data_IF_105958139364
#
_entry.id   IF_105958139364
#
_cell.length_a   1.000
_cell.length_b   1.000
_cell.length_c   1.000
_cell.angle_alpha   90.00
_cell.angle_beta   90.00
_cell.angle_gamma   90.00
#
_symmetry.space_group_name_H-M   'P 1'
#
loop_
_entity.id
_entity.type
_entity.pdbx_description
1 polymer ?
#
# COMPACT_ATOMS: atom_id res chain seq x y z
N UNK A 1 8.55 -12.66 -22.20
CA UNK A 1 8.91 -11.52 -21.99
C UNK A 1 8.36 -10.76 -20.67
N UNK A 2 9.41 -10.15 -19.63
CA UNK A 2 8.63 -9.58 -18.70
C UNK A 2 7.24 -8.46 -19.11
N UNK A 3 5.93 -8.41 -18.69
CA UNK A 3 4.64 -7.91 -19.07
C UNK A 3 5.45 -6.64 -17.99
N UNK A 4 4.88 -5.28 -18.77
CA UNK A 4 5.43 -3.83 -18.65
C UNK A 4 4.46 -3.82 -17.57
N UNK A 5 5.07 -3.35 -16.08
CA UNK A 5 4.71 -3.09 -14.54
C UNK A 5 3.98 -1.46 -15.20
N UNK A 6 2.98 -1.86 -14.82
CA UNK A 6 1.63 -0.44 -15.06
C UNK A 6 1.75 0.47 -13.85
N UNK A 7 2.37 1.11 -13.48
CA UNK A 7 2.54 2.59 -12.92
C UNK A 7 1.36 3.40 -13.10
N UNK A 8 0.59 3.65 -12.06
CA UNK A 8 0.02 4.81 -11.34
C UNK A 8 0.95 5.82 -10.88
N UNK A 9 1.21 6.77 -11.08
CA UNK A 9 2.19 7.44 -10.27
C UNK A 9 1.34 9.10 -9.93
N UNK A 10 1.60 9.11 -8.78
CA UNK A 10 0.71 11.20 -8.17
C UNK A 10 2.06 11.48 -7.39
N UNK A 11 2.51 12.64 -8.14
CA UNK A 11 3.27 13.59 -7.73
C UNK A 11 3.25 14.83 -6.93
N UNK A 12 3.46 14.96 -5.44
CA UNK A 12 2.93 16.06 -4.81
C UNK A 12 4.69 16.90 -4.01
N UNK A 13 4.52 18.41 -4.57
CA UNK A 13 4.91 18.79 -3.55
C UNK A 13 5.10 19.25 -2.25
N UNK A 14 5.59 19.05 -1.63
CA UNK A 14 5.80 19.65 -0.15
C UNK A 14 6.82 19.94 0.36
N UNK A 15 6.30 21.08 1.12
CA UNK A 15 7.79 22.22 1.71
C UNK A 15 9.07 22.20 0.04
N UNK A 16 10.43 21.37 0.91
CA UNK A 16 11.42 21.10 -0.26
C UNK A 16 11.61 20.25 -1.24
N UNK A 17 10.52 19.26 -0.96
CA UNK A 17 10.42 18.13 -1.65
C UNK A 17 9.54 17.85 -2.79
N UNK A 18 9.74 17.46 -3.69
CA UNK A 18 9.04 16.53 -4.70
C UNK A 18 8.62 15.02 -4.09
N UNK A 19 7.56 14.67 -3.77
CA UNK A 19 7.05 13.27 -3.44
C UNK A 19 6.61 12.65 -4.21
N UNK A 20 6.71 11.23 -5.14
CA UNK A 20 6.17 11.02 -6.46
C UNK A 20 5.86 9.07 -5.63
N UNK A 21 4.35 8.95 -5.15
CA UNK A 21 4.02 7.80 -5.14
C UNK A 21 3.40 6.72 -6.73
N UNK A 22 3.91 5.83 -6.23
CA UNK A 22 3.94 4.64 -7.54
C UNK A 22 3.45 3.72 -6.76
N UNK A 23 2.32 3.47 -7.78
CA UNK A 23 1.21 2.43 -7.11
C UNK A 23 1.43 1.43 -8.28
N UNK A 24 2.22 0.17 -7.57
CA UNK A 24 2.78 -0.91 -8.25
C UNK A 24 1.05 -1.91 -8.42
N UNK A 25 0.74 -2.34 -9.35
CA UNK A 25 -0.16 -3.34 -9.65
C UNK A 25 0.42 -4.52 -9.64
N UNK A 26 0.00 -5.51 -8.27
CA UNK A 26 0.32 -6.67 -8.22
C UNK A 26 -0.47 -7.49 -8.95
N UNK A 27 0.79 -7.83 -10.26
CA UNK A 27 -0.31 -8.82 -11.33
C UNK A 27 -0.73 -10.01 -11.13
N UNK A 28 0.54 -10.82 -9.98
CA UNK A 28 -0.04 -12.31 -9.89
C UNK A 28 -0.69 -13.02 -8.49
N UNK A 29 -1.66 -13.60 -8.44
CA UNK A 29 -2.35 -14.12 -7.94
C UNK A 29 -1.65 -15.89 -7.55
N UNK A 30 -0.57 -16.30 -8.33
CA UNK A 30 0.44 -17.59 -8.41
C UNK A 30 1.42 -17.36 -7.81
N UNK A 31 1.89 -18.00 -6.86
CA UNK A 31 3.32 -18.24 -6.25
C UNK A 31 4.45 -18.14 -7.34
N UNK A 32 4.79 -17.11 -7.57
CA UNK A 32 5.79 -16.29 -8.20
C UNK A 32 7.34 -16.14 -7.68
N UNK A 33 8.40 -17.10 -7.92
CA UNK A 33 9.86 -16.18 -7.29
C UNK A 33 9.91 -15.09 -8.64
N UNK A 34 9.58 -13.21 -7.87
CA UNK A 34 10.25 -12.72 -8.75
C UNK A 34 11.72 -12.91 -9.64
N UNK A 35 12.16 -12.51 -10.45
CA UNK A 35 13.66 -12.66 -10.80
C UNK A 35 14.34 -11.56 -9.43
N UNK A 36 15.52 -11.69 -9.63
CA UNK A 36 16.21 -10.55 -8.27
C UNK A 36 15.97 -9.41 -9.44
N UNK A 37 16.04 -8.15 -8.86
CA UNK A 37 15.48 -6.73 -9.34
C UNK A 37 15.80 -5.58 -8.53
N UNK A 38 16.11 -4.55 -8.87
CA UNK A 38 16.67 -3.33 -8.27
C UNK A 38 15.82 -2.35 -9.01
N UNK A 39 15.56 -0.91 -8.61
CA UNK A 39 15.09 0.17 -8.82
C UNK A 39 15.28 1.29 -8.04
N UNK A 40 15.17 2.40 -8.42
CA UNK A 40 15.76 3.48 -8.26
C UNK A 40 15.04 4.96 -7.16
N UNK A 41 13.54 3.79 -6.99
CA UNK A 41 13.02 4.00 -5.62
C UNK A 41 12.79 3.54 -4.57
N UNK A 42 12.23 4.16 -3.38
CA UNK A 42 11.98 3.23 -2.19
C UNK A 42 10.64 2.29 -2.19
N UNK A 43 10.97 1.02 -2.63
CA UNK A 43 9.51 0.18 -2.37
C UNK A 43 8.89 -0.13 -1.05
N UNK A 44 7.35 0.17 -0.74
CA UNK A 44 6.83 0.32 0.18
C UNK A 44 6.42 -1.60 -0.06
N UNK A 45 6.32 -2.54 0.99
CA UNK A 45 5.80 -3.85 0.72
C UNK A 45 4.74 -3.76 1.81
N UNK A 46 3.50 -3.62 2.25
CA UNK A 46 2.76 -3.26 3.29
C UNK A 46 1.66 -5.10 3.26
N UNK A 47 2.04 -6.01 4.34
CA UNK A 47 1.25 -6.97 3.83
C UNK A 47 -0.03 -7.46 4.55
N UNK A 48 -1.12 -6.94 3.82
CA UNK A 48 -2.37 -7.35 4.43
C UNK A 48 -2.87 -8.49 5.10
N UNK A 49 -2.34 -10.09 4.19
CA UNK A 49 -2.60 -11.21 5.28
C UNK A 49 -1.47 -11.85 4.80
N UNK A 50 -1.04 -13.21 6.10
CA UNK A 50 -0.19 -14.37 6.14
C UNK A 50 0.71 -13.50 6.18
N UNK A 51 2.02 -13.84 5.85
CA UNK A 51 3.35 -13.60 6.22
C UNK A 51 3.99 -13.72 4.79
N UNK A 52 5.06 -12.78 4.63
CA UNK A 52 5.57 -12.06 3.41
C UNK A 52 7.51 -12.37 3.76
N UNK A 53 8.20 -12.92 2.63
CA UNK A 53 9.61 -13.04 2.88
C UNK A 53 10.26 -11.88 1.44
N UNK A 54 10.91 -11.15 1.42
CA UNK A 54 11.54 -10.39 0.80
C UNK A 54 12.98 -10.63 0.94
N UNK A 55 13.80 -11.41 -0.12
CA UNK A 55 15.22 -11.58 -0.24
C UNK A 55 15.94 -10.68 -0.99
N UNK A 56 16.85 -9.95 0.03
CA UNK A 56 17.64 -8.95 -0.73
C UNK A 56 19.17 -9.23 -0.36
N UNK A 57 20.14 -8.75 -1.49
CA UNK A 57 21.75 -9.04 -0.90
C UNK A 57 21.96 -8.91 0.23
N UNK A 58 21.41 -8.21 1.20
CA UNK A 58 21.68 -8.37 2.56
C UNK A 58 21.38 -9.67 4.03
N UNK A 59 20.11 -10.43 2.75
CA UNK A 59 19.45 -11.58 3.93
C UNK A 59 18.18 -11.23 3.89
N UNK A 60 17.33 -12.06 4.44
CA UNK A 60 16.12 -12.07 3.98
C UNK A 60 15.42 -10.92 5.19
N UNK A 61 14.21 -10.66 4.44
CA UNK A 61 13.32 -9.56 5.79
C UNK A 61 12.05 -10.10 5.39
N UNK A 62 11.66 -11.11 6.73
CA UNK A 62 9.93 -11.04 6.97
C UNK A 62 8.98 -10.91 7.31
N UNK A 63 8.18 -10.40 7.19
CA UNK A 63 6.93 -9.39 7.75
C UNK A 63 5.93 -10.48 7.87
N UNK A 64 4.95 -9.47 8.44
CA UNK A 64 3.44 -10.42 8.82
C UNK A 64 2.46 -9.31 8.71
N UNK A 65 1.61 -9.74 8.95
CA UNK A 65 0.05 -8.91 8.87
C UNK A 65 0.11 -7.49 9.29
N UNK A 66 -0.09 -6.28 8.57
CA UNK A 66 0.05 -5.28 9.51
C UNK A 66 1.55 -4.71 9.50
N UNK A 67 2.49 -5.39 9.07
CA UNK A 67 3.97 -4.89 9.28
C UNK A 67 3.94 -4.60 7.42
N UNK A 68 4.98 -3.32 7.52
CA UNK A 68 5.78 -2.36 6.12
C UNK A 68 7.27 -3.50 6.22
N UNK A 69 7.67 -3.32 4.68
CA UNK A 69 8.91 -3.80 4.24
C UNK A 69 9.34 -2.09 3.62
N UNK A 70 10.11 -1.78 4.07
CA UNK A 70 10.60 -0.85 3.16
C UNK A 70 11.98 -1.43 2.48
N UNK A 71 11.99 -1.39 1.23
CA UNK A 71 13.17 -1.68 0.07
C UNK A 71 14.02 -0.23 -0.08
N UNK A 72 15.78 -0.49 -0.10
CA UNK A 72 15.93 0.50 -0.20
C UNK A 72 16.23 1.13 -1.69
N UNK A 73 16.27 2.05 -2.27
CA UNK A 73 16.51 2.71 -4.07
C UNK A 73 18.07 1.57 -4.01
N UNK A 74 18.37 0.78 -5.56
CA UNK A 74 19.14 0.45 -5.63
C UNK A 74 19.45 -1.38 -4.81
N UNK A 75 18.74 -1.24 -4.12
CA UNK A 75 19.01 -2.78 -3.14
C UNK A 75 18.63 -4.03 -4.09
N UNK A 76 19.27 -4.84 -4.51
CA UNK A 76 19.02 -5.98 -5.05
C UNK A 76 18.13 -6.97 -4.14
N UNK A 77 16.45 -7.12 -4.95
CA UNK A 77 15.87 -8.04 -3.78
C UNK A 77 14.89 -8.68 -4.81
N UNK A 78 13.93 -9.68 -4.09
CA UNK A 78 13.02 -10.34 -4.87
C UNK A 78 12.14 -11.23 -3.66
N UNK A 79 10.82 -10.79 -4.20
CA UNK A 79 9.65 -11.30 -3.68
C UNK A 79 9.34 -12.86 -3.50
N UNK A 80 9.22 -13.54 -2.02
CA UNK A 80 9.27 -14.95 -2.36
C UNK A 80 7.67 -14.68 -1.38
N UNK A 81 6.65 -15.90 -2.05
CA UNK A 81 5.69 -16.30 -1.12
C UNK A 81 5.76 -17.56 -1.32
N UNK A 82 6.15 -18.08 -0.10
CA UNK A 82 5.70 -19.87 0.51
C UNK A 82 4.43 -20.32 0.65
N UNK A 83 3.16 -19.56 0.51
CA UNK A 83 2.15 -20.14 1.05
C UNK A 83 1.37 -19.36 0.00
N UNK A 84 0.02 -19.90 -0.19
CA UNK A 84 -0.84 -19.26 -0.90
C UNK A 84 -1.02 -18.02 -0.85
N UNK A 85 -0.59 -16.93 -1.92
CA UNK A 85 -0.46 -15.79 -1.91
C UNK A 85 -0.61 -14.28 -0.57
N UNK A 86 0.26 -14.86 -0.02
CA UNK A 86 0.25 -13.19 0.72
C UNK A 86 -0.22 -12.41 -0.17
N UNK A 87 -1.34 -11.55 0.87
CA UNK A 87 -2.11 -10.23 0.02
C UNK A 87 -1.08 -9.27 0.41
N UNK A 88 -0.82 -8.34 -0.67
CA UNK A 88 0.63 -7.31 -0.52
C UNK A 88 -0.30 -5.65 -1.08
N UNK A 89 -0.17 -5.08 -0.77
CA UNK A 89 0.20 -3.68 -1.75
C UNK A 89 1.09 -2.90 -1.47
N UNK A 90 1.89 -2.96 -2.69
CA UNK A 90 3.00 -2.33 -3.30
C UNK A 90 3.02 -1.03 -3.44
N UNK A 91 3.33 0.27 -2.87
CA UNK A 91 3.84 1.24 -3.56
C UNK A 91 5.15 1.81 -3.84
N UNK A 92 5.81 2.31 -4.76
CA UNK A 92 6.96 2.71 -4.88
C UNK A 92 6.81 4.43 -4.12
N UNK A 93 7.61 4.88 -3.84
CA UNK A 93 8.15 6.44 -3.15
C UNK A 93 9.44 6.78 -3.72
N UNK A 94 9.55 7.97 -4.24
CA UNK A 94 10.55 8.45 -4.61
C UNK A 94 10.61 9.99 -4.47
N UNK A 95 11.56 10.35 -3.86
CA UNK A 95 11.56 11.54 -2.97
C UNK A 95 12.78 12.60 -3.54
N UNK A 96 12.39 13.74 -4.46
CA UNK A 96 13.68 15.00 -5.09
C UNK A 96 13.07 16.23 -4.66
N UNK A 97 14.34 16.75 -4.70
CA UNK A 97 15.12 18.16 -4.10
C UNK A 97 15.08 18.93 -5.06
N UNK A 98 14.56 19.48 -6.61
CA UNK A 98 14.86 19.81 -7.46
C UNK A 98 15.24 21.69 -7.07
N UNK A 99 15.33 21.80 -5.35
CA UNK A 99 15.63 23.55 -5.32
C UNK A 99 16.84 23.17 -4.27
N UNK A 100 17.30 21.84 -3.90
CA UNK A 100 18.16 21.77 -3.04
C UNK A 100 17.69 20.99 -1.14
N UNK A 101 18.35 20.45 -1.42
CA UNK A 101 17.86 19.30 -0.08
C UNK A 101 17.48 20.03 1.41
N UNK A 102 16.46 20.01 2.00
CA UNK A 102 16.02 21.02 3.10
C UNK A 102 15.48 20.10 3.96
N UNK A 103 15.15 20.79 5.08
CA UNK A 103 14.54 19.81 5.83
C UNK A 103 13.35 18.69 5.91
N UNK A 104 12.25 18.96 4.90
CA UNK A 104 11.80 17.79 4.89
C UNK A 104 11.88 16.88 4.05
N UNK A 105 12.96 17.10 2.88
CA UNK A 105 13.54 16.14 2.49
C UNK A 105 14.15 15.23 2.74
N UNK A 106 15.38 15.85 3.86
CA UNK A 106 16.50 15.31 4.42
C UNK A 106 15.98 14.12 5.84
N UNK A 107 14.54 14.77 6.76
CA UNK A 107 14.21 13.90 7.01
C UNK A 107 13.54 12.36 6.98
N UNK A 108 12.63 12.90 5.78
CA UNK A 108 11.88 11.90 5.26
C UNK A 108 12.86 11.38 4.60
N UNK A 109 13.67 11.44 4.00
CA UNK A 109 14.80 9.95 3.20
C UNK A 109 15.72 9.49 4.22
N UNK A 110 15.85 10.41 5.61
CA UNK A 110 16.66 9.89 6.69
C UNK A 110 15.64 8.66 7.39
N UNK A 111 14.57 8.87 7.59
CA UNK A 111 13.52 8.22 8.25
C UNK A 111 13.51 6.53 7.77
N UNK A 112 12.91 7.41 6.17
CA UNK A 112 12.95 5.51 4.79
C UNK A 112 13.90 4.61 4.79
N UNK A 113 15.11 5.48 5.37
CA UNK A 113 16.44 4.83 5.00
C UNK A 113 16.93 3.74 6.25
N UNK A 114 16.67 4.75 7.59
CA UNK A 114 16.64 3.90 8.79
C UNK A 114 15.76 3.06 9.08
N UNK A 115 14.53 2.56 8.15
CA UNK A 115 13.61 1.76 8.47
C UNK A 115 13.77 0.54 7.47
N UNK A 116 14.34 0.87 6.04
CA UNK A 116 14.81 -0.02 5.21
C UNK A 116 15.44 -1.26 5.85
N UNK A 117 14.95 -2.78 5.21
CA UNK A 117 16.05 -3.77 5.63
C UNK A 117 15.02 -4.54 7.19
N UNK A 118 14.20 -3.94 7.72
CA UNK A 118 13.59 -4.63 8.74
C UNK A 118 12.05 -4.14 8.75
N UNK A 119 10.87 -5.62 9.32
CA UNK A 119 10.02 -5.01 9.13
C UNK A 119 9.16 -3.86 10.23
N UNK A 120 8.58 -2.97 9.81
CA UNK A 120 8.00 -2.27 10.64
C UNK A 120 6.54 -2.09 11.14
N UNK A 121 6.27 -2.57 12.15
CA UNK A 121 4.86 -2.55 12.69
C UNK A 121 4.04 -1.51 12.73
N UNK A 122 2.86 -1.26 11.77
CA UNK A 122 1.77 0.07 11.28
C UNK A 122 0.83 -0.20 12.66
N UNK A 123 0.68 1.04 13.03
CA UNK A 123 -0.69 1.61 13.60
C UNK A 123 -2.26 1.34 13.00
N UNK A 124 -3.24 1.33 13.54
CA UNK A 124 -4.17 0.48 12.38
C UNK A 124 -4.53 2.08 11.39
N UNK A 125 -4.16 3.32 11.87
CA UNK A 125 -4.92 4.35 11.25
C UNK A 125 -3.92 4.82 10.38
N UNK A 126 -2.76 4.60 10.01
CA UNK A 126 -1.60 4.59 9.24
C UNK A 126 -1.89 3.28 7.87
N UNK A 127 -2.48 1.92 8.61
CA UNK A 127 -2.63 1.02 7.89
C UNK A 127 -3.84 1.31 7.18
N UNK A 128 -4.93 1.85 7.37
CA UNK A 128 -6.12 2.38 6.50
C UNK A 128 -6.28 2.92 5.63
N UNK A 129 -5.03 4.20 5.81
CA UNK A 129 -4.31 5.39 4.77
C UNK A 129 -3.44 4.62 4.19
N UNK A 130 -2.98 3.78 3.85
CA UNK A 130 -2.09 2.70 3.38
C UNK A 130 -3.02 1.82 2.31
N UNK A 131 -3.74 1.28 2.89
CA UNK A 131 -4.74 0.50 2.16
C UNK A 131 -5.96 1.61 0.99
N UNK A 132 -6.12 2.22 1.73
CA UNK A 132 -7.04 3.26 1.09
C UNK A 132 -6.46 3.89 -0.11
N UNK A 133 -5.55 4.86 -0.28
CA UNK A 133 -5.31 4.93 -1.27
C UNK A 133 -4.54 3.99 -2.03
N UNK A 134 -3.92 3.00 -2.12
CA UNK A 134 -3.64 2.00 -2.69
C UNK A 134 -4.78 1.29 -3.17
N UNK A 135 -5.98 1.17 -2.99
CA UNK A 135 -7.02 0.39 -3.63
C UNK A 135 -8.20 1.38 -4.56
N UNK A 136 -8.17 2.82 -4.14
CA UNK A 136 -8.35 3.12 -4.97
C UNK A 136 -7.97 3.80 -6.15
N UNK A 137 -8.97 3.42 -7.16
CA UNK A 137 -7.92 3.58 -8.91
C UNK A 137 -8.17 4.65 -9.23
N UNK A 138 -7.00 5.04 -10.28
CA UNK A 138 -6.81 6.35 -11.05
C UNK A 138 -8.28 7.02 -11.83
N UNK A 139 -8.16 7.99 -11.61
CA UNK A 139 -9.96 8.58 -11.68
C UNK A 139 -9.26 9.68 -12.89
N UNK A 140 -9.93 9.59 -13.72
CA UNK A 140 -9.90 10.35 -15.27
C UNK A 140 -10.66 11.85 -15.17
N UNK A 141 -11.55 12.24 -13.99
CA UNK A 141 -12.28 13.64 -14.04
C UNK A 141 -11.34 14.30 -13.10
N UNK A 142 -11.39 16.05 -13.13
CA UNK A 142 -11.05 16.79 -12.76
C UNK A 142 -11.14 16.58 -10.88
N UNK A 143 -12.20 16.26 -10.12
CA UNK A 143 -12.67 15.93 -9.22
C UNK A 143 -12.02 14.89 -8.62
N UNK A 144 -12.01 13.71 -9.32
CA UNK A 144 -11.53 12.78 -8.77
C UNK A 144 -9.93 12.86 -8.75
N UNK A 145 -9.10 13.33 -9.62
CA UNK A 145 -7.83 13.82 -9.45
C UNK A 145 -7.52 14.30 -8.35
N UNK A 146 -8.43 15.78 -8.06
CA UNK A 146 -8.35 16.17 -6.74
C UNK A 146 -8.58 15.76 -5.43
N UNK A 147 -9.65 14.46 -5.41
CA UNK A 147 -9.70 13.40 -4.46
C UNK A 147 -8.76 13.17 -4.30
N UNK A 148 -7.83 11.99 -5.29
CA UNK A 148 -6.92 11.11 -5.18
C UNK A 148 -5.51 11.95 -4.63
N UNK A 149 -5.23 13.56 -4.87
CA UNK A 149 -4.06 13.99 -4.16
C UNK A 149 -3.99 13.97 -3.27
N UNK A 150 -5.35 14.46 -2.82
CA UNK A 150 -6.28 14.67 -1.25
C UNK A 150 -5.64 13.18 -0.17
N UNK A 151 -5.85 11.81 -0.73
CA UNK A 151 -5.71 10.90 -0.16
C UNK A 151 -3.90 10.34 -0.13
N UNK A 152 -3.38 10.95 -1.53
CA UNK A 152 -1.99 10.96 -1.24
C UNK A 152 -1.13 11.91 0.09
N UNK A 153 -2.08 12.89 -0.10
CA UNK A 153 -1.53 14.16 1.13
C UNK A 153 -1.33 13.64 2.52
N UNK A 154 -2.73 12.95 2.41
CA UNK A 154 -3.28 12.24 3.50
C UNK A 154 -2.37 10.84 4.05
N UNK A 155 -1.95 10.16 3.10
CA UNK A 155 -0.74 9.31 3.52
C UNK A 155 0.54 9.51 3.60
N UNK A 156 0.88 10.49 3.08
CA UNK A 156 1.98 11.62 3.42
C UNK A 156 2.01 12.24 4.75
N UNK A 157 1.18 12.56 4.81
CA UNK A 157 1.28 13.30 6.41
C UNK A 157 1.49 11.99 7.63
N UNK A 158 0.79 11.10 7.17
CA UNK A 158 0.48 10.18 8.00
C UNK A 158 2.32 9.52 8.23
N UNK A 159 2.97 9.24 6.81
CA UNK A 159 3.87 8.74 6.88
C UNK A 159 5.07 9.76 7.97
N UNK A 160 4.83 11.43 7.68
CA UNK A 160 5.57 12.25 8.72
C UNK A 160 5.22 12.10 10.14
N UNK A 161 3.95 11.77 11.07
CA UNK A 161 3.40 11.58 11.67
C UNK A 161 4.27 10.33 12.67
N UNK A 162 4.23 9.06 11.76
CA UNK A 162 5.40 7.76 11.70
C UNK A 162 6.77 8.14 12.50
N UNK A 163 7.31 9.28 10.97
CA UNK A 163 8.43 9.07 11.75
C UNK A 163 9.10 10.57 12.68
N UNK A 164 7.66 10.67 13.14
CA UNK A 164 8.29 11.82 14.62
C UNK A 164 7.90 10.66 15.95
N UNK A 165 7.70 10.11 15.87
CA UNK A 165 6.92 8.71 16.81
C UNK A 165 8.35 8.00 17.29
N UNK A 166 9.32 8.76 17.93
CA UNK A 166 10.95 7.97 18.62
C UNK A 166 10.56 6.87 19.00
N UNK A 167 9.49 6.75 19.73
CA UNK A 167 9.08 5.50 20.64
C UNK A 167 7.77 4.31 20.54
N UNK A 168 7.81 3.04 20.47
CA UNK A 168 6.79 2.75 20.56
C UNK A 168 5.37 2.97 19.58
N UNK A 169 5.72 2.36 18.27
CA UNK A 169 4.96 1.69 16.91
C UNK A 169 4.54 0.04 17.66
N UNK A 170 4.09 -0.26 19.25
CA UNK A 170 2.84 -0.93 19.40
C UNK A 170 1.48 -1.32 18.66
N UNK A 171 1.26 -1.35 17.77
CA UNK A 171 0.41 -1.18 17.35
C UNK A 171 -0.37 -2.59 17.34
N UNK A 172 -1.19 -3.45 17.81
CA UNK A 172 -1.87 -4.45 16.98
C UNK A 172 -2.01 -4.36 15.53
N UNK A 173 -1.57 -5.62 14.95
CA UNK A 173 -2.07 -5.32 13.81
C UNK A 173 -3.75 -5.42 13.43
N UNK A 174 -4.51 -4.91 12.38
CA UNK A 174 -5.96 -4.85 12.56
C UNK A 174 -6.40 -6.14 12.35
N UNK A 175 -7.66 -6.44 12.91
CA UNK A 175 -7.59 -7.34 13.54
C UNK A 175 -8.58 -8.33 12.10
N UNK A 176 -8.80 -7.44 11.49
CA UNK A 176 -9.09 -8.16 9.91
C UNK A 176 -8.89 -7.14 8.49
N UNK A 177 -7.59 -7.69 8.06
CA UNK A 177 -7.55 -7.07 6.81
C UNK A 177 -8.30 -7.15 5.71
N UNK A 178 -9.21 -8.30 5.19
CA UNK A 178 -9.98 -8.60 4.24
C UNK A 178 -11.54 -7.48 4.94
N UNK A 179 -11.65 -7.43 6.29
CA UNK A 179 -12.76 -6.50 6.28
C UNK A 179 -12.41 -4.89 6.18
N UNK A 180 -11.40 -4.27 6.11
CA UNK A 180 -11.13 -3.45 6.09
C UNK A 180 -10.87 -2.52 4.69
N UNK A 181 -9.99 -3.48 3.66
CA UNK A 181 -10.40 -3.94 1.98
C UNK A 181 -11.66 -4.17 1.57
N UNK A 182 -12.83 -4.80 2.53
CA UNK A 182 -14.12 -4.62 2.20
C UNK A 182 -14.86 -3.49 2.33
N UNK A 183 -14.84 -2.32 3.22
CA UNK A 183 -14.89 -1.59 3.86
C UNK A 183 -14.75 -0.42 2.79
N UNK A 184 -13.39 -0.22 2.71
CA UNK A 184 -12.82 0.85 1.18
C UNK A 184 -13.50 0.64 -0.05
N UNK A 185 -13.41 -0.75 -0.22
CA UNK A 185 -13.64 -0.83 -1.51
C UNK A 185 -15.87 -1.03 -1.32
N UNK A 186 -16.33 -1.14 -0.48
CA UNK A 186 -17.74 -1.04 -0.76
C UNK A 186 -18.12 0.06 -0.87
N UNK A 187 -17.36 1.34 -0.24
CA UNK A 187 -17.74 2.50 -0.59
C UNK A 187 -17.34 2.76 -1.72
N UNK A 188 -16.33 2.51 -2.23
CA UNK A 188 -16.22 2.85 -3.94
C UNK A 188 -17.45 2.58 -4.92
N UNK A 189 -18.24 3.39 -5.45
CA UNK A 189 -18.76 3.28 -6.43
C UNK A 189 -18.89 2.68 -7.64
N UNK A 190 -17.78 2.77 -8.71
CA UNK A 190 -17.41 2.07 -9.51
C UNK A 190 -16.56 0.81 -9.22
N UNK A 191 -16.27 0.20 -8.45
CA UNK A 191 -15.64 -1.10 -7.92
C UNK A 191 -16.86 -2.29 -8.32
N UNK A 192 -16.90 -2.83 -9.82
CA UNK A 192 -17.91 -4.04 -9.43
C UNK A 192 -17.38 -5.39 -8.25
N UNK A 193 -18.16 -6.04 -8.10
CA UNK A 193 -18.68 -7.11 -6.87
C UNK A 193 -17.48 -7.97 -6.87
N UNK A 194 -17.44 -7.84 -8.87
CA UNK A 194 -16.04 -9.30 -9.05
C UNK A 194 -15.17 -9.18 -8.67
N UNK A 195 -14.46 -7.41 -8.96
CA UNK A 195 -13.29 -7.12 -8.82
C UNK A 195 -13.28 -6.88 -7.54
N UNK A 196 -14.14 -6.80 -6.51
CA UNK A 196 -13.68 -6.79 -5.01
C UNK A 196 -13.77 -7.95 -4.40
N UNK A 197 -14.49 -8.85 -5.31
CA UNK A 197 -13.82 -10.84 -4.95
C UNK A 197 -12.42 -10.61 -5.05
N UNK A 198 -12.47 -10.62 -5.96
CA UNK A 198 -10.90 -10.60 -7.18
C UNK A 198 -9.36 -10.33 -5.82
N UNK A 199 -9.63 -8.99 -5.32
CA UNK A 199 -8.81 -8.57 -4.74
C UNK A 199 -8.83 -8.95 -3.45
N UNK A 200 -9.75 -9.28 -2.69
CA UNK A 200 -10.28 -9.83 -1.13
C UNK A 200 -9.76 -11.55 -1.76
N UNK A 201 -9.43 -12.08 -2.55
CA UNK A 201 -9.03 -13.32 -2.90
C UNK A 201 -10.53 -14.69 -1.90
N UNK A 202 -11.82 -13.93 -2.52
CA UNK A 202 -13.22 -14.66 -2.36
C UNK A 202 -13.65 -14.66 -3.20
N UNK A 203 -15.02 -15.66 -3.24
CA UNK A 203 -15.58 -15.76 -4.37
C UNK A 203 -17.01 -14.17 -4.61
N UNK A 204 -17.40 -13.73 -5.10
CA UNK A 204 -18.68 -13.06 -5.16
C UNK A 204 -19.58 -13.09 -4.11
N UNK A 205 -20.24 -14.29 -4.11
CA UNK A 205 -20.68 -14.74 -2.97
C UNK A 205 -20.37 -14.93 -1.42
N UNK A 206 -19.21 -15.24 -1.15
CA UNK A 206 -18.79 -14.97 -0.06
C UNK A 206 -18.74 -12.92 0.32
N UNK A 207 -18.51 -12.43 -0.75
CA UNK A 207 -18.27 -11.07 -0.49
C UNK A 207 -19.55 -10.60 -0.18
N UNK A 208 -20.58 -10.74 -0.94
CA UNK A 208 -21.98 -10.74 -0.31
C UNK A 208 -22.78 -11.01 0.67
N UNK A 209 -22.06 -11.85 1.40
CA UNK A 209 -22.56 -12.78 2.63
C UNK A 209 -21.83 -11.95 3.75
N UNK A 210 -20.36 -11.43 3.21
CA UNK A 210 -19.62 -10.73 4.36
C UNK A 210 -20.60 -9.14 4.54
N UNK A 211 -20.45 -8.69 3.25
CA UNK A 211 -21.58 -7.43 3.50
C UNK A 211 -22.87 -7.15 4.06
N UNK A 212 -22.98 -8.52 3.44
CA UNK A 212 -24.76 -8.59 4.73
C UNK A 212 -24.35 -8.95 6.01
N UNK A 213 -23.51 -9.38 6.17
CA UNK A 213 -23.50 -9.63 7.71
C UNK A 213 -23.07 -8.53 8.39
N UNK A 214 -22.02 -7.77 7.67
CA UNK A 214 -21.48 -6.37 8.55
C UNK A 214 -22.11 -5.38 8.41
N UNK A 215 -23.04 -4.81 7.45
CA UNK A 215 -23.95 -3.77 6.92
C UNK A 215 -25.50 -3.40 7.12
N UNK A 216 -25.77 -5.61 7.01
CA UNK A 216 -27.18 -5.74 6.76
C UNK A 216 -28.24 -5.46 5.74
N UNK A 217 -27.07 -4.85 4.55
CA UNK A 217 -27.53 -4.79 3.52
C UNK A 217 -27.05 -4.85 2.27
N UNK A 218 -27.22 -4.85 1.30
CA UNK A 218 -26.70 -5.34 -0.16
C UNK A 218 -25.75 -4.39 -0.63
N UNK A 219 -24.61 -4.57 -1.74
CA UNK A 219 -23.70 -3.44 -1.91
C UNK A 219 -24.26 -2.57 -2.65
N UNK A 220 -25.27 -2.64 -3.40
CA UNK A 220 -26.52 -2.19 -4.28
C UNK A 220 -26.94 -1.06 -3.23
N UNK A 221 -27.61 -1.90 -2.45
CA UNK A 221 -28.64 -0.55 -0.93
C UNK A 221 -27.10 0.35 -0.89
N UNK A 222 -26.35 0.04 -0.01
CA UNK A 222 -25.21 0.86 0.36
C UNK A 222 -24.80 1.59 -0.61
N UNK A 223 -24.35 1.75 -1.90
CA UNK A 223 -24.14 2.52 -3.10
C UNK A 223 -24.89 3.56 -3.19
N UNK A 224 -26.55 2.87 -2.77
CA UNK A 224 -27.15 4.35 -3.64
C UNK A 224 -27.47 5.52 -2.19
N UNK A 225 -26.69 5.04 -0.95
CA UNK A 225 -27.36 5.96 0.00
C UNK A 225 -25.71 7.16 0.04
N UNK A 226 -24.67 7.07 -1.19
CA UNK A 226 -23.54 8.16 -1.43
C UNK A 226 -23.53 8.50 -2.86
#
# INVERSE_FOLDING_TARGET
MPHPIEFESESIQYEDAIVTLHKIKSISSEPSSFVMHSHSYFELLLVTNGTYTCHTAHGDITAKKGELIIVAPTLPHRAFCAEHAPHMAVLGIEVSAPQGKGRFYTYFTSFLQANAGKPLPLGQSFFHKFLHYYLVPARHSLQQLCARKREACDLLSAFWELSQQEESISGEPPTTAPDIVLETLVHSKNIPLSEIAARLGYSARQVQRKIRQRYGKSLRVIRSEF
#
